data_IF_480023542115
#
_entry.id   IF_480023542115
#
_cell.length_a   1.000
_cell.length_b   1.000
_cell.length_c   1.000
_cell.angle_alpha   90.00
_cell.angle_beta   90.00
_cell.angle_gamma   90.00
#
_symmetry.space_group_name_H-M   'P 1'
#
loop_
_entity.id
_entity.type
_entity.pdbx_description
1 polymer ?
#
# COMPACT_ATOMS: atom_id res chain seq x y z
N UNK A 1 30.36 -35.34 -37.28
CA UNK A 1 29.00 -35.46 -36.99
C UNK A 1 27.96 -34.33 -36.26
N UNK A 2 27.94 -33.07 -36.37
CA UNK A 2 26.71 -32.33 -35.76
C UNK A 2 26.01 -31.04 -36.13
N UNK A 3 26.52 -31.50 -37.44
CA UNK A 3 25.79 -29.91 -38.57
C UNK A 3 24.06 -30.43 -39.13
N UNK A 4 24.30 -32.36 -38.93
CA UNK A 4 23.25 -32.52 -40.31
C UNK A 4 21.73 -32.86 -39.07
N UNK A 5 22.01 -32.87 -37.81
CA UNK A 5 20.46 -32.54 -37.19
C UNK A 5 20.03 -31.25 -37.14
N UNK A 6 20.15 -29.95 -37.54
CA UNK A 6 19.52 -28.90 -37.48
C UNK A 6 18.63 -28.48 -38.29
N UNK A 7 18.72 -29.36 -39.71
CA UNK A 7 18.39 -28.92 -40.87
C UNK A 7 16.51 -29.82 -41.29
N UNK A 8 16.49 -30.76 -39.98
CA UNK A 8 15.21 -31.91 -40.03
C UNK A 8 13.82 -30.98 -39.15
N UNK A 9 14.39 -29.72 -38.75
CA UNK A 9 13.07 -29.11 -37.87
C UNK A 9 12.61 -27.50 -38.29
N UNK A 10 12.95 -27.87 -39.56
CA UNK A 10 12.09 -26.96 -40.23
C UNK A 10 10.88 -26.78 -41.47
N UNK A 11 10.59 -28.38 -41.02
CA UNK A 11 9.30 -29.10 -42.13
C UNK A 11 8.19 -28.44 -41.72
N UNK A 12 8.01 -28.56 -40.55
CA UNK A 12 6.48 -28.51 -39.47
C UNK A 12 6.00 -27.33 -39.20
N UNK A 13 6.10 -26.01 -40.97
CA UNK A 13 5.06 -25.06 -40.40
C UNK A 13 3.52 -25.29 -40.92
N UNK A 14 2.80 -25.50 -40.11
CA UNK A 14 1.34 -25.57 -40.71
C UNK A 14 1.16 -24.59 -42.01
N UNK A 15 0.97 -24.64 -43.19
CA UNK A 15 0.33 -23.39 -43.75
C UNK A 15 -0.86 -22.91 -43.56
N UNK A 16 -0.63 -21.98 -43.17
CA UNK A 16 -1.94 -20.90 -42.54
C UNK A 16 -2.83 -21.01 -44.10
N UNK A 17 -3.83 -21.26 -43.77
CA UNK A 17 -4.98 -21.16 -44.74
C UNK A 17 -5.49 -20.22 -44.66
N UNK A 18 -5.09 -18.78 -45.33
CA UNK A 18 -5.86 -17.60 -46.09
C UNK A 18 -7.09 -18.32 -46.09
N UNK A 19 -8.12 -18.43 -45.38
CA UNK A 19 -9.67 -18.33 -45.51
C UNK A 19 -9.95 -17.15 -46.42
N UNK A 20 -9.80 -16.91 -47.54
CA UNK A 20 -10.67 -15.87 -48.25
C UNK A 20 -11.85 -15.56 -48.02
N UNK A 21 -11.92 -14.47 -47.40
CA UNK A 21 -13.71 -13.72 -46.68
C UNK A 21 -13.82 -12.63 -48.18
N UNK A 22 -14.35 -13.59 -48.88
CA UNK A 22 -15.17 -12.80 -49.53
C UNK A 22 -16.86 -13.05 -49.24
N UNK A 23 -17.13 -11.95 -48.51
CA UNK A 23 -18.15 -11.43 -48.14
C UNK A 23 -19.29 -11.40 -48.88
N UNK A 24 -20.29 -12.43 -49.18
CA UNK A 24 -21.72 -11.79 -50.41
C UNK A 24 -21.56 -10.57 -50.13
N UNK A 25 -21.71 -9.79 -51.59
CA UNK A 25 -22.62 -8.41 -51.21
C UNK A 25 -24.35 -8.41 -50.50
N UNK A 26 -24.52 -8.34 -49.68
CA UNK A 26 -25.65 -8.04 -48.92
C UNK A 26 -26.12 -9.01 -47.77
N UNK A 27 -24.66 -9.49 -46.94
CA UNK A 27 -25.13 -9.88 -45.94
C UNK A 27 -25.46 -8.57 -44.93
N UNK A 28 -26.69 -8.83 -44.44
CA UNK A 28 -26.98 -7.88 -43.15
C UNK A 28 -25.87 -7.73 -42.18
N UNK A 29 -25.36 -6.26 -41.68
CA UNK A 29 -24.67 -5.83 -40.87
C UNK A 29 -25.33 -7.06 -39.37
N UNK A 30 -24.89 -7.96 -38.89
CA UNK A 30 -24.74 -8.67 -37.92
C UNK A 30 -24.18 -8.05 -36.59
N UNK A 31 -25.40 -7.79 -35.56
CA UNK A 31 -24.72 -7.59 -34.30
C UNK A 31 -23.51 -8.46 -33.76
N UNK A 32 -22.24 -7.98 -33.14
CA UNK A 32 -21.39 -8.24 -32.50
C UNK A 32 -22.09 -9.28 -30.99
N UNK A 33 -22.11 -10.04 -30.42
CA UNK A 33 -22.33 -10.80 -29.54
C UNK A 33 -21.06 -10.46 -28.39
N UNK A 34 -21.69 -10.88 -27.18
CA UNK A 34 -20.30 -10.74 -25.92
C UNK A 34 -20.00 -11.50 -26.25
N UNK A 35 -20.25 -12.61 -25.82
CA UNK A 35 -18.97 -14.09 -26.62
C UNK A 35 -18.34 -14.05 -27.64
N UNK A 36 -18.39 -13.00 -29.01
CA UNK A 36 -17.22 -12.96 -29.35
C UNK A 36 -16.10 -11.99 -28.80
N UNK A 37 -16.71 -11.19 -28.24
CA UNK A 37 -15.40 -10.24 -27.88
C UNK A 37 -14.94 -10.86 -26.20
N UNK A 38 -15.77 -11.98 -25.71
CA UNK A 38 -15.42 -12.79 -24.19
C UNK A 38 -14.02 -14.07 -25.13
N UNK A 39 -14.19 -14.32 -26.27
CA UNK A 39 -13.29 -15.35 -26.85
C UNK A 39 -12.15 -14.24 -27.38
N UNK A 40 -12.18 -13.19 -27.90
CA UNK A 40 -11.47 -12.26 -28.07
C UNK A 40 -10.67 -11.91 -26.91
N UNK A 41 -11.05 -11.31 -25.82
CA UNK A 41 -10.31 -10.77 -24.23
C UNK A 41 -10.09 -12.39 -23.67
N UNK A 42 -10.21 -13.64 -24.12
CA UNK A 42 -9.68 -14.73 -23.40
C UNK A 42 -8.30 -14.94 -23.99
N UNK A 43 -8.09 -14.61 -25.09
CA UNK A 43 -6.23 -14.64 -25.69
C UNK A 43 -5.46 -13.95 -24.36
N UNK A 44 -4.55 -15.04 -24.49
CA UNK A 44 -3.25 -13.97 -23.95
C UNK A 44 -2.51 -12.64 -23.96
N UNK A 45 -2.67 -12.41 -25.26
CA UNK A 45 -2.42 -11.43 -26.07
C UNK A 45 -3.13 -9.69 -26.02
N UNK A 46 -4.76 -10.23 -25.70
CA UNK A 46 -5.48 -9.50 -25.32
C UNK A 46 -6.07 -9.26 -23.87
N UNK A 47 -5.38 -10.02 -23.34
CA UNK A 47 -5.98 -9.83 -21.68
C UNK A 47 -5.34 -8.32 -21.20
N UNK A 48 -3.84 -8.22 -21.59
CA UNK A 48 -3.31 -6.69 -21.35
C UNK A 48 -4.15 -5.56 -21.58
N UNK A 49 -5.58 -5.23 -22.35
CA UNK A 49 -6.29 -4.41 -22.94
C UNK A 49 -6.99 -4.21 -22.03
N UNK A 50 -7.55 -2.76 -21.60
CA UNK A 50 -8.21 -2.05 -20.63
C UNK A 50 -10.02 -2.52 -20.74
N UNK A 51 -10.50 -2.56 -22.54
CA UNK A 51 -11.39 -3.20 -22.40
C UNK A 51 -11.35 -4.70 -21.97
N UNK A 52 -11.01 -5.39 -22.43
CA UNK A 52 -10.92 -7.03 -21.81
C UNK A 52 -10.94 -6.50 -20.34
N UNK A 53 -9.89 -6.19 -19.59
CA UNK A 53 -10.12 -5.82 -18.37
C UNK A 53 -11.61 -4.78 -17.53
N UNK A 54 -12.19 -4.44 -18.41
CA UNK A 54 -13.46 -3.62 -17.86
C UNK A 54 -14.97 -4.75 -18.13
N UNK A 55 -14.57 -6.13 -19.14
CA UNK A 55 -15.34 -6.48 -19.43
C UNK A 55 -15.72 -7.53 -18.45
N UNK A 56 -14.24 -7.95 -17.54
CA UNK A 56 -14.03 -8.67 -16.13
C UNK A 56 -14.91 -7.82 -15.29
N UNK A 57 -14.72 -7.07 -15.27
CA UNK A 57 -15.45 -5.99 -14.23
C UNK A 57 -16.76 -5.95 -14.39
N UNK A 58 -17.24 -6.03 -15.40
CA UNK A 58 -18.43 -6.07 -16.08
C UNK A 58 -19.76 -7.51 -15.82
N UNK A 59 -18.32 -8.64 -15.79
CA UNK A 59 -19.12 -10.22 -15.47
C UNK A 59 -20.36 -10.00 -16.48
N UNK A 60 -21.24 -11.04 -16.05
CA UNK A 60 -22.24 -11.13 -17.28
C UNK A 60 -23.03 -10.16 -17.73
N UNK A 61 -23.32 -8.53 -16.89
CA UNK A 61 -23.83 -7.78 -16.81
C UNK A 61 -23.95 -7.09 -17.96
N UNK A 62 -25.29 -6.88 -18.95
CA UNK A 62 -25.17 -5.98 -20.22
C UNK A 62 -25.81 -4.72 -19.75
N UNK A 63 -26.35 -4.72 -18.78
CA UNK A 63 -27.78 -3.34 -18.41
C UNK A 63 -26.48 -2.11 -17.68
N UNK A 64 -25.83 -2.74 -17.24
CA UNK A 64 -24.73 -1.37 -16.64
C UNK A 64 -24.43 -0.69 -17.63
N UNK A 65 -24.63 0.32 -17.48
CA UNK A 65 -23.80 1.87 -18.20
C UNK A 65 -22.48 1.25 -18.08
N UNK A 66 -22.08 1.69 -19.56
CA UNK A 66 -20.55 1.31 -20.31
C UNK A 66 -19.99 -0.28 -20.30
N UNK A 67 -21.20 -1.18 -19.71
CA UNK A 67 -21.05 -2.52 -19.98
C UNK A 67 -21.51 -2.87 -21.20
N UNK A 68 -22.12 -2.61 -21.83
CA UNK A 68 -22.69 -2.59 -23.03
C UNK A 68 -21.77 -3.95 -23.81
N UNK A 69 -21.96 -4.39 -24.96
CA UNK A 69 -20.87 -5.11 -25.81
C UNK A 69 -20.05 -3.91 -26.73
N UNK A 70 -21.25 -2.84 -27.45
CA UNK A 70 -20.87 -1.83 -28.23
C UNK A 70 -20.24 -0.91 -27.21
N UNK A 71 -20.03 -0.80 -26.32
CA UNK A 71 -19.09 0.55 -25.59
C UNK A 71 -17.78 -0.39 -25.00
N UNK A 72 -17.92 -1.67 -24.99
CA UNK A 72 -16.38 -2.50 -24.45
C UNK A 72 -15.79 -2.64 -25.94
N UNK A 73 -16.52 -2.30 -27.62
CA UNK A 73 -16.13 -2.42 -28.51
C UNK A 73 -15.50 -1.10 -28.62
N UNK A 74 -16.77 0.10 -28.58
CA UNK A 74 -16.27 1.36 -28.86
C UNK A 74 -14.42 1.55 -28.52
N UNK A 75 -14.65 1.35 -26.85
CA UNK A 75 -13.27 1.84 -26.28
C UNK A 75 -12.28 0.75 -26.62
N UNK A 76 -12.47 -0.91 -27.12
CA UNK A 76 -10.97 -1.71 -27.56
C UNK A 76 -11.21 -0.87 -28.92
N UNK A 77 -11.97 -0.69 -30.06
CA UNK A 77 -11.85 -0.49 -31.58
C UNK A 77 -11.07 1.26 -31.55
N UNK A 78 -11.98 1.86 -30.88
CA UNK A 78 -11.37 3.27 -31.11
C UNK A 78 -9.78 4.28 -30.73
N UNK A 79 -9.60 3.41 -29.03
CA UNK A 79 -8.51 3.75 -28.14
C UNK A 79 -7.55 2.70 -28.64
N UNK A 80 -8.07 1.65 -28.78
CA UNK A 80 -6.60 0.71 -28.75
C UNK A 80 -6.37 0.07 -29.96
N UNK A 81 -7.35 0.15 -30.76
CA UNK A 81 -7.36 -0.32 -32.55
C UNK A 81 -6.76 -1.63 -32.83
N UNK A 82 -6.63 -2.65 -32.09
CA UNK A 82 -5.73 -3.92 -32.69
C UNK A 82 -6.49 -4.16 -33.39
N UNK A 83 -5.41 -4.53 -34.55
CA UNK A 83 -6.23 -5.09 -36.23
C UNK A 83 -6.49 -6.50 -35.82
N UNK A 84 -8.08 -6.26 -35.77
CA UNK A 84 -8.44 -7.88 -35.29
C UNK A 84 -9.63 -7.83 -35.95
N UNK A 85 -10.70 -9.39 -36.27
CA UNK A 85 -11.85 -9.25 -37.46
C UNK A 85 -12.85 -8.21 -35.84
N UNK A 86 -12.92 -8.76 -34.80
CA UNK A 86 -14.05 -7.74 -34.26
C UNK A 86 -14.04 -6.69 -34.12
N UNK A 87 -12.81 -6.03 -34.62
CA UNK A 87 -12.90 -4.65 -34.77
C UNK A 87 -13.43 -4.16 -36.08
N UNK A 88 -12.90 -4.74 -37.08
CA UNK A 88 -13.11 -4.83 -38.88
C UNK A 88 -14.83 -4.67 -38.41
N UNK A 89 -15.35 -5.62 -38.01
CA UNK A 89 -17.00 -6.04 -37.86
C UNK A 89 -17.61 -5.18 -37.59
N UNK A 90 -17.31 -4.73 -35.80
CA UNK A 90 -17.60 -3.37 -35.45
C UNK A 90 -17.63 -2.46 -36.44
N UNK A 91 -16.86 -1.76 -36.82
CA UNK A 91 -16.31 -0.91 -37.71
C UNK A 91 -17.96 -0.91 -39.17
N UNK A 92 -17.86 -2.17 -39.88
CA UNK A 92 -18.64 -2.29 -40.61
C UNK A 92 -20.20 -2.24 -39.66
N UNK A 93 -20.37 -2.79 -38.44
CA UNK A 93 -21.93 -2.52 -37.79
C UNK A 93 -22.00 -1.43 -37.73
N UNK A 94 -21.31 -0.27 -37.33
CA UNK A 94 -21.26 1.08 -36.65
C UNK A 94 -21.44 2.09 -37.93
N UNK A 95 -20.99 1.51 -39.54
CA UNK A 95 -21.08 2.56 -40.65
C UNK A 95 -22.41 2.27 -41.04
N UNK A 96 -22.97 1.14 -40.38
CA UNK A 96 -24.73 0.40 -41.77
C UNK A 96 -25.27 1.18 -40.12
N UNK A 97 -25.22 1.15 -38.86
CA UNK A 97 -25.77 1.85 -37.85
C UNK A 97 -25.36 2.92 -37.22
N UNK A 98 -24.96 4.08 -37.46
CA UNK A 98 -24.57 4.90 -37.08
C UNK A 98 -25.21 5.43 -35.82
N UNK A 99 -26.59 5.19 -35.81
CA UNK A 99 -27.27 5.68 -34.33
C UNK A 99 -27.48 4.78 -33.10
N UNK A 100 -27.27 3.52 -33.48
CA UNK A 100 -27.40 2.11 -32.53
C UNK A 100 -25.79 2.62 -31.96
N UNK A 101 -25.11 3.01 -32.68
CA UNK A 101 -23.39 2.49 -32.00
C UNK A 101 -23.19 3.98 -31.52
N UNK A 102 -24.07 5.12 -31.09
CA UNK A 102 -23.54 6.36 -30.91
C UNK A 102 -25.06 6.65 -29.30
N UNK A 103 -26.02 5.17 -29.26
CA UNK A 103 -26.86 5.61 -28.24
C UNK A 103 -26.01 5.43 -27.38
N UNK A 104 -26.73 6.86 -26.20
CA UNK A 104 -26.87 6.47 -24.59
C UNK A 104 -26.17 4.98 -23.98
N UNK A 105 -24.89 5.15 -23.51
CA UNK A 105 -24.19 3.54 -23.04
C UNK A 105 -23.61 2.65 -23.97
N UNK A 106 -23.66 2.99 -25.16
CA UNK A 106 -22.63 2.51 -26.48
C UNK A 106 -21.25 3.01 -26.80
N UNK A 107 -21.23 4.28 -26.01
CA UNK A 107 -19.97 4.83 -26.50
C UNK A 107 -19.25 4.64 -25.00
N UNK A 108 -17.94 4.63 -25.45
CA UNK A 108 -16.83 4.40 -24.17
C UNK A 108 -17.00 5.36 -22.82
N UNK A 109 -16.52 4.78 -21.73
CA UNK A 109 -16.49 5.43 -20.71
C UNK A 109 -16.08 6.96 -20.69
N UNK A 110 -16.47 8.03 -20.35
CA UNK A 110 -15.69 9.38 -20.41
C UNK A 110 -14.25 9.65 -19.90
N UNK A 111 -13.43 9.57 -20.46
CA UNK A 111 -12.62 9.97 -20.36
C UNK A 111 -11.44 9.01 -20.45
N UNK A 112 -11.76 8.14 -20.74
CA UNK A 112 -11.37 6.53 -21.64
C UNK A 112 -9.96 6.95 -21.93
N UNK A 113 -9.15 5.81 -21.92
CA UNK A 113 -7.71 6.35 -22.64
C UNK A 113 -7.56 4.77 -22.59
N UNK A 114 -6.26 4.75 -23.74
CA UNK A 114 -5.40 3.08 -24.57
C UNK A 114 -5.28 2.87 -23.11
N UNK A 115 -5.04 1.40 -24.01
CA UNK A 115 -4.49 0.19 -22.58
C UNK A 115 -2.87 0.63 -22.32
N UNK A 116 -2.14 1.20 -23.68
CA UNK A 116 -0.67 1.72 -23.35
C UNK A 116 -0.62 2.70 -22.56
N UNK A 117 -1.52 3.91 -22.19
CA UNK A 117 -1.49 4.69 -21.25
C UNK A 117 -1.96 4.33 -20.07
N UNK A 118 -3.10 3.26 -19.73
CA UNK A 118 -3.12 2.83 -18.78
C UNK A 118 -1.77 2.15 -17.68
N UNK A 119 -1.01 1.30 -18.63
CA UNK A 119 -0.36 0.48 -18.15
C UNK A 119 1.01 1.54 -18.12
N UNK A 120 1.30 2.90 -18.53
CA UNK A 120 1.89 3.79 -18.33
C UNK A 120 2.26 4.43 -16.84
N UNK A 121 0.58 4.63 -16.54
CA UNK A 121 0.05 5.14 -15.21
C UNK A 121 0.80 4.37 -14.20
N UNK A 122 0.31 2.88 -14.47
CA UNK A 122 0.62 2.15 -13.13
C UNK A 122 2.06 2.03 -13.42
N UNK A 123 2.89 1.81 -14.31
CA UNK A 123 4.47 2.00 -14.24
C UNK A 123 4.55 3.12 -13.75
N UNK A 124 4.44 4.56 -13.55
CA UNK A 124 4.24 5.58 -13.44
C UNK A 124 4.37 5.54 -11.36
N UNK A 125 3.48 5.19 -11.77
CA UNK A 125 2.68 4.84 -10.09
C UNK A 125 3.61 3.91 -8.96
N UNK A 126 4.05 2.51 -9.81
CA UNK A 126 4.13 1.14 -9.42
C UNK A 126 5.77 1.54 -9.02
N UNK A 127 6.44 2.69 -9.64
CA UNK A 127 8.02 3.02 -9.69
C UNK A 127 8.47 3.33 -8.61
N UNK A 128 7.15 4.42 -8.23
CA UNK A 128 7.43 5.67 -7.05
C UNK A 128 7.23 4.92 -5.48
N UNK A 129 6.06 3.96 -5.74
CA UNK A 129 6.32 3.39 -4.36
C UNK A 129 5.46 1.58 -4.91
N UNK A 130 5.99 0.48 -4.31
CA UNK A 130 5.53 -0.66 -4.59
C UNK A 130 4.14 -0.97 -3.82
N UNK A 131 2.82 -0.69 -4.26
CA UNK A 131 1.73 -0.58 -4.00
C UNK A 131 1.13 -2.02 -4.04
N UNK A 132 0.00 -2.58 -3.58
CA UNK A 132 -0.87 -3.63 -3.78
C UNK A 132 -1.32 -3.77 -5.38
N UNK A 133 -1.61 -4.67 -6.00
CA UNK A 133 -1.89 -4.45 -7.96
C UNK A 133 -0.93 -3.86 -8.78
N UNK A 134 0.34 -3.69 -7.50
CA UNK A 134 1.67 -3.63 -8.96
C UNK A 134 2.15 -5.05 -9.03
N UNK A 135 2.16 -5.89 -8.28
CA UNK A 135 2.43 -7.63 -8.62
C UNK A 135 1.43 -8.16 -9.68
N UNK A 136 0.38 -7.68 -10.29
CA UNK A 136 -0.77 -7.84 -11.14
C UNK A 136 -0.16 -7.46 -12.70
N UNK A 137 0.82 -6.74 -12.12
CA UNK A 137 1.35 -6.06 -13.46
C UNK A 137 2.63 -6.08 -13.48
N UNK A 138 3.26 -7.16 -13.81
CA UNK A 138 4.78 -7.26 -14.23
C UNK A 138 5.29 -6.67 -15.56
N UNK A 139 6.18 -5.23 -15.55
CA UNK A 139 6.75 -4.81 -16.19
C UNK A 139 5.86 -4.24 -17.36
N UNK A 140 4.76 -2.89 -16.51
CA UNK A 140 4.29 -2.08 -17.64
C UNK A 140 4.78 -1.63 -17.97
N UNK A 141 3.87 -0.97 -19.80
CA UNK A 141 4.53 -0.03 -20.25
C UNK A 141 5.34 1.50 -19.64
N UNK A 142 6.45 0.99 -20.02
CA UNK A 142 7.55 2.37 -18.85
C UNK A 142 6.93 3.89 -19.71
N UNK A 143 6.19 3.50 -21.17
CA UNK A 143 6.41 4.62 -22.18
C UNK A 143 4.90 4.79 -22.62
N UNK A 144 4.37 5.63 -23.30
CA UNK A 144 3.00 6.12 -23.85
C UNK A 144 2.94 5.45 -25.36
N UNK A 145 3.78 5.63 -25.83
CA UNK A 145 4.34 5.15 -27.23
C UNK A 145 4.36 3.76 -27.46
N UNK A 146 4.82 2.87 -26.32
CA UNK A 146 4.81 1.28 -26.55
C UNK A 146 3.80 0.89 -27.39
N UNK A 147 4.62 0.01 -28.10
CA UNK A 147 3.29 -0.79 -28.88
C UNK A 147 2.43 -2.06 -28.65
N UNK A 148 1.07 -1.64 -28.95
CA UNK A 148 0.74 -2.77 -28.20
C UNK A 148 0.89 -4.09 -27.83
N UNK A 149 1.45 -4.80 -29.00
CA UNK A 149 2.03 -6.42 -28.91
C UNK A 149 3.12 -6.10 -28.10
N UNK A 150 3.59 -4.97 -27.51
CA UNK A 150 4.59 -5.22 -26.62
C UNK A 150 4.48 -4.90 -24.98
N UNK A 151 2.74 -4.73 -24.95
CA UNK A 151 1.98 -4.76 -23.52
C UNK A 151 2.53 -6.24 -22.51
N UNK A 152 2.64 -5.74 -21.52
CA UNK A 152 2.58 -6.62 -20.47
C UNK A 152 1.26 -7.26 -20.73
N UNK A 153 1.38 -8.71 -20.04
CA UNK A 153 0.27 -9.70 -19.69
C UNK A 153 -0.73 -9.10 -18.36
N UNK A 154 -1.32 -7.97 -18.28
CA UNK A 154 -1.53 -7.59 -17.42
C UNK A 154 -2.92 -6.90 -17.30
N UNK A 155 -4.08 -7.40 -15.68
CA UNK A 155 -5.18 -6.31 -15.64
C UNK A 155 -4.89 -4.98 -15.62
N UNK A 156 -4.86 -3.90 -16.58
CA UNK A 156 -4.03 -2.68 -16.19
C UNK A 156 -5.24 -1.90 -16.22
N UNK A 157 -6.69 -2.18 -16.46
CA UNK A 157 -7.58 -0.91 -16.05
C UNK A 157 -8.06 -1.60 -14.67
N UNK A 158 -8.37 -2.52 -13.99
CA UNK A 158 -8.33 -2.80 -12.82
C UNK A 158 -7.32 -2.69 -11.85
N UNK A 159 -5.36 -2.80 -12.29
CA UNK A 159 -5.06 -2.26 -11.32
C UNK A 159 -4.67 -0.80 -11.14
N UNK A 160 -5.22 -0.10 -12.28
CA UNK A 160 -4.86 1.27 -12.23
C UNK A 160 -6.57 1.81 -11.18
N UNK A 161 -7.60 0.94 -11.37
CA UNK A 161 -8.61 1.29 -10.51
C UNK A 161 -8.45 0.81 -8.64
N UNK A 162 -7.67 -0.32 -8.82
CA UNK A 162 -7.13 -0.36 -7.43
C UNK A 162 -5.69 0.49 -6.69
N UNK A 163 -5.30 1.11 -7.43
CA UNK A 163 -4.35 2.39 -7.18
C UNK A 163 -4.89 3.41 -7.14
N UNK A 164 -5.82 3.87 -8.43
CA UNK A 164 -6.41 5.43 -7.74
C UNK A 164 -7.32 5.32 -6.40
N UNK A 165 -8.09 4.11 -6.14
CA UNK A 165 -9.48 3.80 -5.35
C UNK A 165 -8.52 4.11 -3.81
N UNK A 166 -6.79 3.59 -3.54
CA UNK A 166 -6.26 3.76 -2.68
C UNK A 166 -5.50 4.53 -2.01
N UNK A 167 -5.46 5.31 -3.31
CA UNK A 167 -5.03 7.02 -3.63
C UNK A 167 -5.53 7.89 -4.21
N UNK A 168 -6.62 8.42 -4.19
CA UNK A 168 -7.88 9.21 -5.01
C UNK A 168 -7.19 10.41 -5.41
N UNK A 169 -5.74 10.94 -4.46
CA UNK A 169 -5.33 12.33 -4.47
C UNK A 169 -4.47 12.51 -5.45
N UNK A 170 -3.97 10.98 -5.75
CA UNK A 170 -3.08 11.38 -6.98
C UNK A 170 -3.33 11.89 -8.61
N UNK A 171 -2.36 12.86 -9.25
CA UNK A 171 -2.07 13.63 -9.92
C UNK A 171 -2.74 12.91 -11.24
N UNK A 172 -2.12 11.39 -11.40
CA UNK A 172 -2.75 10.46 -12.45
C UNK A 172 -3.92 9.64 -12.24
N UNK A 173 -4.95 10.30 -11.03
CA UNK A 173 -5.80 9.99 -10.72
C UNK A 173 -6.90 10.44 -11.00
N UNK A 174 -6.48 11.86 -10.80
CA UNK A 174 -7.59 12.93 -10.85
C UNK A 174 -8.28 13.53 -12.22
N UNK A 175 -7.35 12.94 -13.05
CA UNK A 175 -8.01 13.11 -14.03
C UNK A 175 -8.89 12.44 -15.21
N UNK A 176 -8.23 11.06 -15.44
CA UNK A 176 -8.72 9.70 -16.21
C UNK A 176 -10.19 9.33 -14.98
N UNK A 177 -9.48 8.93 -13.78
CA UNK A 177 -10.44 8.06 -13.08
C UNK A 177 -11.74 9.01 -12.55
N UNK A 178 -11.11 9.85 -11.68
CA UNK A 178 -12.14 11.19 -11.29
C UNK A 178 -13.22 11.20 -12.27
N UNK A 179 -13.05 11.94 -13.62
CA UNK A 179 -13.82 12.40 -14.35
C UNK A 179 -14.71 11.29 -15.06
N UNK A 180 -13.86 10.33 -14.97
CA UNK A 180 -14.95 9.03 -15.28
C UNK A 180 -16.09 9.04 -14.32
N UNK A 181 -15.64 8.50 -12.78
CA UNK A 181 -16.49 8.16 -12.15
C UNK A 181 -17.69 9.79 -12.11
N UNK A 182 -17.39 10.71 -12.42
CA UNK A 182 -18.05 11.97 -12.17
C UNK A 182 -19.32 12.45 -13.16
N UNK A 183 -18.78 11.24 -14.22
CA UNK A 183 -19.35 11.76 -15.85
C UNK A 183 -21.09 11.43 -15.57
N UNK A 184 -21.39 10.47 -14.65
CA UNK A 184 -22.84 9.83 -14.50
C UNK A 184 -23.07 9.71 -12.76
N UNK A 185 -22.67 10.57 -11.65
CA UNK A 185 -22.73 10.65 -10.58
C UNK A 185 -23.85 9.24 -9.82
N UNK A 186 -25.09 9.62 -10.04
CA UNK A 186 -25.98 8.58 -9.99
C UNK A 186 -26.00 6.73 -10.25
N UNK A 187 -26.08 7.01 -11.96
CA UNK A 187 -25.73 5.77 -12.44
C UNK A 187 -24.64 5.05 -12.70
N UNK A 188 -23.54 5.77 -12.61
CA UNK A 188 -22.06 4.99 -12.27
C UNK A 188 -21.64 4.53 -10.25
N UNK A 189 -22.11 5.55 -9.66
CA UNK A 189 -22.64 5.12 -7.95
C UNK A 189 -22.82 3.67 -8.11
N UNK A 190 -24.54 3.27 -8.51
CA UNK A 190 -25.05 2.33 -8.48
C UNK A 190 -24.78 1.13 -9.03
N UNK A 191 -23.96 1.31 -9.99
CA UNK A 191 -23.24 0.36 -11.09
C UNK A 191 -22.00 -0.21 -11.11
N UNK A 192 -21.32 0.47 -10.39
CA UNK A 192 -19.63 0.54 -10.00
C UNK A 192 -19.33 0.85 -8.55
N UNK A 193 -19.40 0.07 -7.71
CA UNK A 193 -19.30 -0.01 -6.04
C UNK A 193 -17.80 0.29 -5.98
N UNK A 194 -17.49 -0.72 -6.22
CA UNK A 194 -15.72 -1.41 -7.09
C UNK A 194 -15.35 -0.44 -7.41
N UNK A 195 -15.52 0.18 -8.39
CA UNK A 195 -14.23 1.31 -9.25
C UNK A 195 -14.34 2.42 -8.55
N UNK A 196 -15.69 2.83 -8.05
CA UNK A 196 -16.06 4.49 -8.16
C UNK A 196 -16.42 4.76 -6.72
N UNK A 197 -15.75 4.68 -5.53
CA UNK A 197 -16.08 4.62 -4.35
C UNK A 197 -16.46 6.15 -3.80
N UNK A 198 -17.45 6.08 -2.96
CA UNK A 198 -18.09 7.88 -2.66
C UNK A 198 -16.88 8.77 -2.76
N UNK A 199 -15.83 8.69 -2.36
CA UNK A 199 -14.51 9.70 -2.32
C UNK A 199 -14.35 10.01 -3.22
N UNK A 200 -14.59 9.54 -4.69
CA UNK A 200 -14.38 10.15 -5.82
C UNK A 200 -15.46 10.98 -6.48
N UNK A 201 -16.65 11.39 -5.50
CA UNK A 201 -17.85 11.87 -6.54
C UNK A 201 -17.72 13.23 -5.51
N UNK A 202 -17.36 13.22 -3.95
CA UNK A 202 -17.62 14.23 -3.11
C UNK A 202 -16.53 15.30 -3.73
N UNK A 203 -15.60 15.20 -4.59
CA UNK A 203 -14.66 16.61 -4.30
C UNK A 203 -15.23 17.05 -6.62
N UNK A 204 -16.40 17.61 -6.04
CA UNK A 204 -16.84 18.85 -7.02
C UNK A 204 -15.24 20.07 -7.03
N UNK A 205 -15.13 19.99 -8.32
CA UNK A 205 -13.20 21.00 -8.67
C UNK A 205 -13.34 22.09 -7.56
N UNK A 206 -13.93 22.85 -7.19
CA UNK A 206 -14.35 23.82 -6.22
C UNK A 206 -12.71 23.60 -5.19
N UNK A 207 -11.84 23.28 -5.57
CA UNK A 207 -10.60 23.74 -4.57
C UNK A 207 -10.28 24.83 -4.17
N UNK A 208 -11.14 25.58 -3.44
CA UNK A 208 -10.34 26.64 -2.92
C UNK A 208 -9.16 26.21 -1.68
N UNK A 209 -8.35 26.76 -1.78
CA UNK A 209 -7.54 26.61 -0.46
C UNK A 209 -7.83 26.67 0.60
N UNK A 210 -8.64 26.09 1.51
CA UNK A 210 -9.01 26.56 3.60
C UNK A 210 -8.01 25.92 4.24
N UNK A 211 -7.36 26.46 5.20
CA UNK A 211 -6.87 25.56 5.79
C UNK A 211 -7.59 24.71 6.72
N UNK A 212 -7.11 23.53 6.66
CA UNK A 212 -8.01 22.23 7.50
C UNK A 212 -8.43 22.46 9.15
N UNK A 213 -9.58 22.65 9.47
CA UNK A 213 -9.47 22.73 10.91
C UNK A 213 -10.93 20.76 10.60
N UNK A 214 -10.68 19.98 11.32
CA UNK A 214 -11.44 18.15 11.63
C UNK A 214 -12.10 17.96 12.28
N UNK A 215 -13.22 17.95 12.80
CA UNK A 215 -13.94 16.96 13.67
C UNK A 215 -14.47 15.44 12.91
N UNK A 216 -13.94 14.91 13.88
CA UNK A 216 -13.94 13.02 13.88
C UNK A 216 -14.98 12.63 13.60
N UNK A 217 -15.34 11.95 12.79
CA UNK A 217 -16.30 10.40 12.45
C UNK A 217 -15.83 9.60 12.24
N UNK A 218 -16.19 8.60 13.25
CA UNK A 218 -15.98 7.41 12.98
C UNK A 218 -16.56 6.26 11.76
N UNK A 219 -15.97 5.62 11.06
CA UNK A 219 -16.19 4.57 10.17
C UNK A 219 -15.72 3.26 10.50
N UNK A 220 -16.75 2.30 11.12
CA UNK A 220 -17.01 0.66 10.82
C UNK A 220 -16.21 0.39 9.68
N UNK A 221 -14.76 -0.17 9.73
CA UNK A 221 -14.40 -1.16 8.59
C UNK A 221 -14.32 -2.54 8.45
N UNK A 222 -14.59 -3.80 8.07
CA UNK A 222 -14.58 -5.35 7.94
C UNK A 222 -13.29 -5.63 7.63
N UNK A 223 -12.47 -6.38 8.53
CA UNK A 223 -11.33 -6.55 8.36
C UNK A 223 -10.40 -7.25 7.21
N UNK A 224 -11.31 -8.12 6.39
CA UNK A 224 -10.61 -9.07 5.85
C UNK A 224 -10.22 -8.42 4.04
N UNK A 225 -10.17 -6.91 3.94
CA UNK A 225 -9.38 -6.32 2.61
C UNK A 225 -7.98 -5.83 3.14
N UNK A 226 -7.29 -7.00 3.07
CA UNK A 226 -5.36 -6.62 3.05
C UNK A 226 -4.78 -4.80 2.21
N UNK A 227 -5.54 -4.45 1.46
CA UNK A 227 -5.20 -3.28 0.86
C UNK A 227 -4.79 -2.14 1.33
N UNK A 228 -5.93 -1.67 2.84
CA UNK A 228 -5.71 -0.74 3.80
C UNK A 228 -4.51 0.01 4.53
N UNK A 229 -3.86 -0.57 4.18
CA UNK A 229 -2.56 0.26 4.55
C UNK A 229 -2.37 1.99 4.03
N UNK A 230 -2.28 2.55 5.39
CA UNK A 230 -2.11 3.98 5.39
C UNK A 230 -0.70 4.24 5.13
N UNK A 231 -1.05 5.61 3.83
CA UNK A 231 0.20 5.67 3.54
C UNK A 231 1.42 6.48 4.21
N UNK A 232 2.51 6.35 4.88
CA UNK A 232 4.00 6.82 5.28
C UNK A 232 3.90 8.06 5.12
N UNK A 233 3.99 8.76 6.01
CA UNK A 233 3.77 10.57 5.99
C UNK A 233 5.01 10.80 6.81
N UNK A 234 5.97 11.75 5.58
CA UNK A 234 7.29 12.02 5.78
C UNK A 234 7.62 13.52 6.90
N UNK A 235 6.47 13.77 7.42
CA UNK A 235 6.21 15.18 8.29
C UNK A 235 5.23 14.62 10.06
N UNK A 236 5.42 15.27 10.62
CA UNK A 236 5.05 14.86 12.20
C UNK A 236 3.07 15.37 12.38
N UNK A 237 2.65 14.11 12.28
CA UNK A 237 1.34 14.13 12.28
C UNK A 237 0.72 13.43 13.69
N UNK A 238 -0.64 13.42 13.96
CA UNK A 238 -0.96 13.13 14.99
C UNK A 238 -2.28 12.00 14.46
N UNK A 239 -1.98 11.53 13.62
CA UNK A 239 -3.13 10.45 12.47
C UNK A 239 -3.44 9.62 13.64
N UNK A 240 -4.24 8.52 14.05
CA UNK A 240 -5.15 7.02 14.58
C UNK A 240 -4.71 6.08 13.72
N UNK A 241 -4.39 5.94 12.86
CA UNK A 241 -4.57 4.88 11.99
C UNK A 241 -3.35 4.31 11.61
N UNK A 242 -2.16 4.86 11.86
CA UNK A 242 -0.60 4.79 11.45
C UNK A 242 -0.03 3.00 11.91
N UNK A 243 0.71 2.77 10.86
CA UNK A 243 1.02 1.51 11.33
C UNK A 243 2.35 1.90 12.19
N UNK A 244 2.31 0.66 13.29
CA UNK A 244 3.18 0.50 14.40
C UNK A 244 4.44 -0.49 14.41
N UNK A 245 5.35 -0.46 13.95
CA UNK A 245 6.34 -1.69 14.25
C UNK A 245 6.38 -2.80 13.12
N UNK A 246 5.19 -3.48 13.40
CA UNK A 246 4.91 -4.50 12.14
C UNK A 246 3.33 -4.20 11.52
N UNK A 247 3.58 -4.79 10.41
CA UNK A 247 2.31 -5.03 9.72
C UNK A 247 0.84 -5.19 10.59
N UNK A 248 0.71 -6.37 11.50
CA UNK A 248 -0.36 -6.59 12.50
C UNK A 248 -0.99 -5.78 13.23
N UNK A 249 0.15 -4.71 13.54
CA UNK A 249 -0.30 -3.73 14.77
C UNK A 249 -0.35 -2.10 13.92
N UNK A 250 -1.88 -2.24 13.31
CA UNK A 250 -2.48 -0.87 12.87
C UNK A 250 -3.69 -0.95 13.77
N UNK A 251 -3.56 0.37 14.75
CA UNK A 251 -4.59 0.99 15.35
C UNK A 251 -5.57 0.95 14.50
N UNK A 252 -6.82 0.03 14.70
CA UNK A 252 -8.24 0.48 13.99
C UNK A 252 -9.29 1.20 14.66
N UNK A 253 -9.10 1.11 15.99
CA UNK A 253 -9.83 1.37 17.12
C UNK A 253 -9.06 2.59 17.86
N UNK A 254 -10.05 3.48 18.26
CA UNK A 254 -9.32 4.58 19.49
C UNK A 254 -9.19 3.98 20.86
N UNK A 255 -9.31 2.55 21.47
CA UNK A 255 -9.03 2.08 22.53
C UNK A 255 -7.88 1.12 21.64
N UNK A 256 -7.60 0.67 20.48
CA UNK A 256 -6.25 -0.27 19.99
C UNK A 256 -5.18 1.53 19.89
N UNK A 257 -5.75 2.22 19.44
CA UNK A 257 -4.25 3.74 19.57
C UNK A 257 -3.70 4.18 20.81
N UNK A 258 -4.57 4.42 21.69
CA UNK A 258 -4.48 4.34 23.29
C UNK A 258 -3.28 3.37 23.60
N UNK A 259 -3.62 1.88 23.31
CA UNK A 259 -2.90 0.75 23.87
C UNK A 259 -1.38 1.06 22.68
N UNK A 260 -1.55 0.88 21.59
CA UNK A 260 -0.15 1.44 21.07
C UNK A 260 0.63 2.77 22.35
N UNK A 261 0.08 3.44 22.28
CA UNK A 261 0.77 4.61 22.95
C UNK A 261 1.71 4.23 24.31
N UNK A 262 0.71 3.32 24.92
CA UNK A 262 1.00 2.77 26.19
C UNK A 262 2.26 1.43 25.45
N UNK A 263 1.46 0.89 25.25
CA UNK A 263 3.18 -0.10 24.27
C UNK A 263 4.37 0.29 24.02
N UNK A 264 4.32 1.82 23.26
CA UNK A 264 5.51 2.71 23.03
C UNK A 264 6.21 3.24 24.39
N UNK A 265 5.12 3.93 25.41
CA UNK A 265 5.78 4.07 26.77
C UNK A 265 6.80 2.70 27.05
N UNK A 266 6.05 1.92 27.41
CA UNK A 266 6.63 0.91 28.21
C UNK A 266 7.99 0.13 27.24
N UNK A 267 7.83 0.08 25.99
CA UNK A 267 9.31 0.33 25.32
C UNK A 267 10.17 0.88 25.25
N UNK A 268 10.34 2.23 25.53
CA UNK A 268 10.87 3.12 26.19
C UNK A 268 11.01 3.05 27.40
N UNK A 269 10.39 2.81 28.37
CA UNK A 269 10.94 2.54 30.07
C UNK A 269 11.73 1.22 29.68
N UNK A 270 11.39 0.44 29.12
CA UNK A 270 12.11 -0.68 29.15
C UNK A 270 13.75 -0.91 28.79
N UNK A 271 13.87 -0.11 27.25
CA UNK A 271 15.02 0.44 26.86
C UNK A 271 16.07 1.39 27.50
N UNK A 272 15.26 1.80 28.51
CA UNK A 272 16.27 3.16 29.28
C UNK A 272 16.72 2.30 30.93
N UNK A 273 15.64 1.24 31.16
CA UNK A 273 16.53 0.17 32.22
C UNK A 273 17.17 -0.71 31.97
N UNK A 274 17.33 -1.60 30.81
CA UNK A 274 17.86 -2.47 30.01
C UNK A 274 19.50 -1.54 30.44
N UNK A 275 19.55 -0.08 29.34
CA UNK A 275 20.66 0.35 29.68
C UNK A 275 21.43 0.86 30.68
N UNK A 276 20.53 0.91 31.72
CA UNK A 276 20.95 0.72 33.04
C UNK A 276 21.60 -0.13 33.92
N UNK A 277 20.94 -1.54 33.61
CA UNK A 277 21.51 -2.34 34.48
C UNK A 277 22.64 -2.67 33.34
N UNK A 278 22.69 -2.97 32.44
CA UNK A 278 23.89 -3.03 31.87
C UNK A 278 25.45 -2.30 32.53
N UNK A 279 25.20 -1.10 32.46
CA UNK A 279 26.14 -0.80 33.41
C UNK A 279 26.34 -0.44 34.38
N UNK A 280 25.68 -1.37 35.72
CA UNK A 280 25.76 -1.59 37.57
C UNK A 280 25.93 -3.27 37.48
N UNK A 281 25.99 -4.08 36.28
CA UNK A 281 26.28 -5.65 36.55
C UNK A 281 27.70 -5.54 36.65
N UNK A 282 28.33 -5.68 37.99
CA UNK A 282 29.54 -5.56 38.79
C UNK A 282 29.44 -6.92 39.32
N UNK A 283 30.08 -8.16 39.57
CA UNK A 283 30.64 -9.16 40.61
C UNK A 283 30.20 -10.78 40.27
N UNK A 284 29.54 -11.30 39.03
CA UNK A 284 29.51 -12.77 39.19
C UNK A 284 30.24 -13.38 37.76
N UNK A 285 31.35 -12.97 37.65
CA UNK A 285 32.54 -13.28 36.46
C UNK A 285 32.22 -14.68 35.24
N UNK A 286 31.10 -15.35 35.64
CA UNK A 286 31.14 -16.98 35.02
C UNK A 286 30.08 -17.10 33.78
N UNK A 287 28.84 -16.82 34.83
CA UNK A 287 27.50 -16.66 34.05
C UNK A 287 27.02 -15.31 33.12
N UNK A 288 28.27 -14.62 33.76
CA UNK A 288 28.07 -13.24 32.75
C UNK A 288 28.68 -12.97 31.44
N UNK A 289 28.92 -13.88 30.99
CA UNK A 289 29.54 -13.63 29.54
C UNK A 289 28.18 -13.36 28.37
N UNK A 290 27.64 -14.98 28.54
CA UNK A 290 26.13 -14.81 28.10
C UNK A 290 24.97 -13.99 28.16
N UNK A 291 24.95 -13.61 29.38
CA UNK A 291 23.98 -12.75 30.16
C UNK A 291 24.24 -11.52 29.42
N UNK A 292 25.56 -10.89 29.65
CA UNK A 292 25.85 -9.82 29.33
C UNK A 292 25.59 -9.44 28.03
N UNK A 293 26.31 -10.80 26.38
CA UNK A 293 25.91 -10.72 25.58
C UNK A 293 24.32 -10.38 25.12
N UNK A 294 23.38 -11.35 25.97
CA UNK A 294 22.01 -11.16 25.24
C UNK A 294 21.38 -10.00 25.87
N UNK A 295 21.99 -9.58 26.61
CA UNK A 295 21.54 -7.64 27.29
C UNK A 295 21.92 -7.01 26.08
N UNK A 296 22.91 -6.97 25.65
CA UNK A 296 23.80 -5.95 24.68
C UNK A 296 22.87 -5.80 23.28
N UNK A 297 22.39 -7.02 23.06
CA UNK A 297 21.74 -7.81 21.79
C UNK A 297 20.27 -7.07 22.01
N UNK A 298 19.96 -7.61 23.09
CA UNK A 298 18.09 -6.89 23.71
C UNK A 298 18.20 -5.17 23.49
N UNK A 299 19.10 -4.40 23.98
CA UNK A 299 19.19 -3.21 24.15
C UNK A 299 19.50 -2.85 22.32
N UNK A 300 20.50 -3.44 21.31
CA UNK A 300 20.69 -2.31 20.26
C UNK A 300 18.94 -3.22 19.56
N UNK A 301 18.28 -4.30 19.51
CA UNK A 301 16.96 -4.28 19.32
C UNK A 301 15.92 -3.32 19.73
N UNK A 302 16.40 -2.78 20.77
CA UNK A 302 14.70 -2.08 21.57
C UNK A 302 15.47 -0.75 20.86
N UNK A 303 17.05 0.08 20.63
CA UNK A 303 17.15 0.98 20.88
C UNK A 303 16.75 1.58 18.84
N UNK A 304 16.84 0.41 17.94
CA UNK A 304 16.13 -0.08 16.78
C UNK A 304 14.55 0.07 16.78
N UNK A 305 13.99 -0.51 17.47
CA UNK A 305 12.54 -0.52 17.36
C UNK A 305 12.39 0.68 17.72
N UNK A 306 12.73 1.39 19.07
CA UNK A 306 12.34 2.82 19.22
C UNK A 306 12.86 4.37 17.85
N UNK A 307 14.06 3.48 17.23
CA UNK A 307 13.87 4.62 15.90
C UNK A 307 13.38 4.62 15.18
N UNK A 308 12.76 3.17 14.86
CA UNK A 308 11.29 2.85 14.22
C UNK A 308 10.20 3.53 14.11
N UNK A 309 10.04 3.46 15.57
CA UNK A 309 8.75 4.51 16.66
C UNK A 309 9.12 5.98 15.95
N UNK A 310 10.17 6.41 15.88
CA UNK A 310 10.31 7.95 15.72
C UNK A 310 9.92 8.22 13.91
N UNK A 311 11.06 7.62 13.16
CA UNK A 311 10.78 7.13 11.75
C UNK A 311 9.08 7.13 11.60
N UNK A 312 8.15 6.69 12.56
CA UNK A 312 6.50 6.91 12.14
C UNK A 312 5.64 8.57 11.85
N UNK A 313 6.77 9.40 12.29
CA UNK A 313 6.62 10.80 12.60
C UNK A 313 5.02 11.26 13.03
N UNK A 314 4.54 9.85 14.10
CA UNK A 314 3.38 10.19 15.01
C UNK A 314 4.04 11.29 15.90
N UNK A 315 3.65 12.21 16.11
CA UNK A 315 3.84 12.94 17.05
C UNK A 315 3.13 12.69 18.14
N UNK A 316 2.08 11.82 18.84
CA UNK A 316 2.02 11.62 20.01
C UNK A 316 2.79 10.05 20.72
N UNK A 317 2.93 9.49 19.60
CA UNK A 317 4.10 8.11 19.96
C UNK A 317 5.30 9.01 20.36
N UNK A 318 5.96 9.84 19.71
CA UNK A 318 7.62 10.03 19.55
C UNK A 318 7.03 10.81 21.30
N UNK A 319 6.23 11.56 21.37
CA UNK A 319 5.54 12.01 23.02
C UNK A 319 5.66 11.27 24.53
N UNK A 320 5.37 9.84 23.93
CA UNK A 320 5.35 8.78 24.88
C UNK A 320 6.21 7.85 24.91
N UNK A 321 7.32 8.40 24.07
CA UNK A 321 8.85 7.64 23.92
C UNK A 321 9.68 8.55 24.54
N UNK A 322 9.68 9.76 24.53
CA UNK A 322 10.41 10.35 25.33
C UNK A 322 10.00 10.83 26.92
N UNK A 323 8.24 10.78 27.07
CA UNK A 323 7.83 10.47 28.11
C UNK A 323 8.02 9.42 29.04
N UNK A 324 8.48 8.02 28.93
CA UNK A 324 8.95 6.94 28.94
C UNK A 324 10.24 6.44 29.42
N UNK A 325 11.68 7.65 28.96
CA UNK A 325 12.71 7.92 28.66
C UNK A 325 13.15 8.54 29.97
N UNK A 326 12.49 9.72 30.29
CA UNK A 326 12.29 10.64 31.21
C UNK A 326 12.15 9.30 32.36
N UNK A 327 10.77 9.18 32.92
CA UNK A 327 9.95 8.31 33.67
C UNK A 327 11.27 7.39 33.83
N UNK A 328 11.63 6.52 33.28
CA UNK A 328 12.83 5.62 33.84
C UNK A 328 13.89 6.10 34.31
N UNK A 329 14.39 7.19 33.82
CA UNK A 329 15.33 8.15 34.58
C UNK A 329 15.01 8.54 35.90
N UNK A 330 14.38 9.22 36.04
CA UNK A 330 13.48 9.53 37.56
C UNK A 330 13.47 8.55 38.64
N UNK A 331 13.01 7.22 37.84
CA UNK A 331 12.57 5.96 39.11
C UNK A 331 14.04 5.28 39.35
N UNK A 332 14.55 5.42 38.22
CA UNK A 332 16.27 4.46 38.60
C UNK A 332 17.31 5.38 38.90
N UNK A 333 17.27 6.77 38.67
CA UNK A 333 17.83 7.62 39.66
C UNK A 333 17.88 7.55 41.37
N UNK A 334 16.41 7.62 41.67
CA UNK A 334 16.16 7.64 43.22
C UNK A 334 16.05 6.16 43.56
N UNK A 335 16.03 5.11 42.96
CA UNK A 335 16.65 3.83 43.59
C UNK A 335 18.11 3.41 43.79
N UNK A 336 18.91 4.37 43.06
CA UNK A 336 20.18 4.37 43.24
C UNK A 336 20.88 5.37 44.97
N UNK A 337 20.21 5.95 44.87
CA UNK A 337 20.26 6.66 46.60
C UNK A 337 19.77 6.33 47.31
N UNK A 338 18.61 5.60 47.14
CA UNK A 338 18.34 4.52 48.41
C UNK A 338 18.94 3.42 48.52
N UNK A 339 19.59 2.96 48.01
CA UNK A 339 21.11 2.22 47.61
C UNK A 339 21.96 2.41 48.41
N UNK A 340 22.60 3.70 47.94
CA UNK A 340 23.76 4.10 48.39
C UNK A 340 23.40 3.94 50.14
N UNK A 341 22.30 5.48 50.21
CA UNK A 341 22.02 5.13 52.04
C UNK A 341 21.60 4.20 52.81
N UNK A 342 20.95 3.23 52.28
CA UNK A 342 21.81 1.87 52.86
C UNK A 342 22.90 0.89 53.11
N UNK A 343 23.80 1.15 51.69
CA UNK A 343 24.79 0.91 52.23
C UNK A 343 26.16 1.88 52.86
N UNK A 344 25.36 2.92 53.04
CA UNK A 344 25.90 3.99 54.03
C UNK A 344 25.27 4.51 55.55
N UNK A 345 24.28 3.94 56.06
CA UNK A 345 24.10 3.49 57.66
C UNK A 345 24.10 2.83 57.69
N UNK A 346 24.69 2.53 59.27
CA UNK A 346 24.61 3.55 60.39
C UNK A 346 26.33 3.47 60.66
N UNK A 347 26.96 3.37 59.58
CA UNK A 347 28.74 3.80 59.82
C UNK A 347 29.18 5.15 60.40
N UNK A 348 27.65 5.97 60.65
CA UNK A 348 28.21 7.01 61.47
C UNK A 348 28.35 6.65 62.81
N UNK A 349 27.86 5.47 63.18
CA UNK A 349 27.81 5.58 64.49
C UNK A 349 29.06 4.65 65.07
N UNK A 350 30.00 3.80 64.40
CA UNK A 350 30.99 3.59 64.43
C UNK A 350 32.03 4.06 64.45
N UNK A 351 32.25 5.57 63.74
CA UNK A 351 33.28 6.66 64.31
C UNK A 351 33.52 7.44 65.37
N UNK A 352 32.03 7.84 66.00
CA UNK A 352 31.92 8.38 67.30
C UNK A 352 32.16 7.51 68.22
N UNK A 353 32.39 5.62 68.55
CA UNK A 353 33.26 5.08 69.41
C UNK A 353 34.57 5.28 69.26
N UNK A 354 34.89 4.95 67.90
CA UNK A 354 36.49 5.31 67.77
C UNK A 354 36.98 6.40 68.63
N UNK A 355 36.94 7.39 68.64
CA UNK A 355 36.77 8.60 69.38
C UNK A 355 37.11 8.54 70.71
N UNK A 356 35.83 7.50 71.27
CA UNK A 356 35.77 7.27 72.90
C UNK A 356 36.83 6.57 73.36
N UNK A 357 37.19 5.47 72.03
CA UNK A 357 38.10 4.36 72.39
C UNK A 357 39.47 5.11 72.98
N UNK A 358 39.79 6.22 71.43
CA UNK A 358 41.14 6.65 71.63
C UNK A 358 41.06 7.33 72.94
N UNK A 359 40.40 8.07 73.56
CA UNK A 359 40.28 9.01 74.46
C UNK A 359 40.46 7.97 76.09
N UNK A 360 40.20 6.66 76.11
CA UNK A 360 40.79 6.38 77.29
C UNK A 360 42.08 5.72 77.03
N UNK A 361 42.95 5.45 75.69
CA UNK A 361 43.94 4.33 75.91
C UNK A 361 44.78 6.01 76.10
N UNK A 362 44.45 6.86 76.04
CA UNK A 362 45.76 8.35 76.32
C UNK A 362 45.46 8.30 77.58
N UNK A 363 44.71 7.86 78.92
CA UNK A 363 44.29 8.26 80.17
C UNK A 363 45.32 7.01 81.24
N UNK A 364 45.26 5.86 80.35
CA UNK A 364 46.11 4.71 81.35
C UNK A 364 47.68 5.11 80.99
N UNK A 365 48.29 6.07 80.58
CA UNK A 365 49.85 6.11 80.09
C UNK A 365 50.47 6.95 81.37
N UNK A 366 49.27 7.99 81.99
CA UNK A 366 49.81 8.70 82.78
C UNK A 366 49.58 8.32 85.02
N UNK A 367 49.82 6.99 84.53
CA UNK A 367 49.53 6.67 85.85
C UNK A 367 50.80 5.45 86.20
#
# INVERSE_FOLDING_TARGET
MAVVALLALLALVPAAQARPSTSPPGSAAVALTRDALAAFCSSSTSASLGACSLLSQCGTSTTKLYCSTLSLLYALCNYDNPTTDVCTQYQTYCTAKPSACRADGNTAWPAWSNSTVFQNQIYRMCKVHNMEGCEKCTNPASSPSVPITQLANCDSFSVYVAMCRSMPEMTVCNVPWIKMCQSNSSTTKANFPQICPAAAFERSITATPTASAVPAVATTVNLDDASGLPPMRMYFHQDTTGILLFRAWVPCTTGAYVGSCFGVFALSLASSAFHLTATTAGARRELLIAGRAAVVTAQIALSYAAMLVVMSYNVVWCAMLLLGAFTAHVALSRGDENTRRAEWGPVATQERDKSAVDSRISLADEQ
#
